data_IF_977766382519
#
_entry.id   IF_977766382519
#
_cell.length_a   1.000
_cell.length_b   1.000
_cell.length_c   1.000
_cell.angle_alpha   90.00
_cell.angle_beta   90.00
_cell.angle_gamma   90.00
#
_symmetry.space_group_name_H-M   'P 1'
#
loop_
_entity.id
_entity.type
_entity.pdbx_description
1 polymer ?
#
# COMPACT_ATOMS: atom_id res chain seq x y z
N UNK A 1 -9.83 18.96 -0.49
CA UNK A 1 -10.99 19.01 -0.93
C UNK A 1 -11.68 17.98 -0.11
N UNK A 2 -13.57 17.87 0.02
CA UNK A 2 -14.16 16.64 0.22
C UNK A 2 -13.90 15.21 -1.30
N UNK A 3 -13.78 14.04 -0.52
CA UNK A 3 -13.70 13.05 -1.86
C UNK A 3 -15.12 13.67 -2.47
N UNK A 4 -14.85 13.26 -3.63
CA UNK A 4 -15.98 12.95 -4.77
C UNK A 4 -16.26 11.14 -5.24
N UNK A 5 -15.57 10.64 -4.33
CA UNK A 5 -15.10 9.06 -4.77
C UNK A 5 -16.84 8.31 -4.31
N UNK A 6 -17.05 7.35 -4.90
CA UNK A 6 -18.27 6.73 -4.26
C UNK A 6 -17.64 5.68 -3.39
N UNK A 7 -17.79 4.68 -2.52
CA UNK A 7 -17.45 3.45 -2.01
C UNK A 7 -17.04 2.30 -3.12
N UNK A 8 -17.42 2.13 -4.12
CA UNK A 8 -16.77 1.50 -4.82
C UNK A 8 -15.72 2.13 -5.73
N UNK A 9 -15.58 3.28 -5.87
CA UNK A 9 -14.82 4.12 -6.39
C UNK A 9 -13.23 3.92 -5.53
N UNK A 10 -13.29 4.02 -4.36
CA UNK A 10 -12.73 3.91 -3.04
C UNK A 10 -11.99 2.80 -3.30
N UNK A 11 -12.56 1.56 -3.42
CA UNK A 11 -12.37 0.35 -3.42
C UNK A 11 -11.50 -0.03 -4.52
N UNK A 12 -11.82 0.45 -5.61
CA UNK A 12 -11.42 0.50 -7.10
C UNK A 12 -10.05 1.04 -6.85
N UNK A 13 -9.82 1.92 -6.38
CA UNK A 13 -8.11 3.24 -6.20
C UNK A 13 -7.45 2.43 -5.06
N UNK A 14 -7.50 2.08 -4.10
CA UNK A 14 -7.26 0.85 -3.50
C UNK A 14 -6.70 -0.19 -3.68
N UNK A 15 -7.71 -0.85 -4.55
CA UNK A 15 -7.55 -1.84 -5.40
C UNK A 15 -6.23 -2.36 -6.54
N UNK A 16 -6.05 -0.64 -7.15
CA UNK A 16 -4.86 -0.60 -7.61
C UNK A 16 -3.59 0.07 -7.09
N UNK A 17 -3.35 0.73 -6.16
CA UNK A 17 -2.76 0.83 -5.28
C UNK A 17 -1.92 0.02 -5.09
N UNK A 18 -2.45 -1.17 -4.34
CA UNK A 18 -1.86 -2.36 -3.83
C UNK A 18 -1.41 -3.32 -4.92
N UNK A 19 -2.44 -3.39 -6.09
CA UNK A 19 -1.96 -4.41 -7.45
C UNK A 19 -0.85 -3.56 -8.03
N UNK A 20 -0.94 -1.97 -8.51
CA UNK A 20 -0.10 -1.89 -9.36
C UNK A 20 1.09 -1.41 -9.02
N UNK A 21 0.73 -0.69 -7.10
CA UNK A 21 1.94 -0.25 -6.94
C UNK A 21 3.25 -1.78 -5.91
N UNK A 22 2.22 -2.36 -4.71
CA UNK A 22 2.62 -3.26 -4.17
C UNK A 22 2.74 -4.84 -4.91
N UNK A 23 1.81 -5.03 -5.55
CA UNK A 23 2.51 -6.87 -6.31
C UNK A 23 3.20 -5.93 -7.48
N UNK A 24 3.19 -5.24 -8.44
CA UNK A 24 3.45 -5.30 -9.43
C UNK A 24 5.21 -4.35 -9.28
N UNK A 25 5.03 -3.38 -8.55
CA UNK A 25 6.47 -2.68 -8.01
C UNK A 25 6.53 -1.54 -8.98
N UNK A 26 5.05 -0.71 -9.06
CA UNK A 26 5.37 0.35 -10.90
C UNK A 26 5.02 1.45 -9.43
N UNK A 27 6.70 2.23 -9.68
CA UNK A 27 6.13 3.30 -8.38
C UNK A 27 5.30 4.36 -9.23
N UNK A 28 5.48 4.92 -10.59
CA UNK A 28 4.09 5.44 -10.76
C UNK A 28 2.53 5.29 -10.26
N UNK A 29 2.72 4.49 -9.91
CA UNK A 29 1.23 4.38 -9.40
C UNK A 29 1.06 5.52 -8.09
N UNK A 30 2.09 5.71 -7.47
CA UNK A 30 2.07 6.83 -6.31
C UNK A 30 1.46 8.09 -7.04
N UNK A 31 2.37 8.61 -7.80
CA UNK A 31 1.93 9.67 -8.49
C UNK A 31 0.39 9.98 -9.11
N UNK A 32 0.03 8.68 -10.02
CA UNK A 32 -1.37 8.46 -9.92
C UNK A 32 -2.06 8.74 -8.86
N UNK A 33 -2.10 7.79 -8.10
CA UNK A 33 -3.59 7.47 -6.71
C UNK A 33 -3.39 7.92 -5.63
N UNK A 34 -2.28 9.19 -5.25
CA UNK A 34 -1.98 9.63 -3.78
C UNK A 34 -1.60 10.84 -4.12
N UNK A 35 -2.28 11.46 -2.95
CA UNK A 35 -2.43 13.05 -2.88
C UNK A 35 -0.46 13.51 -2.95
N UNK A 36 -0.16 14.80 -2.87
CA UNK A 36 1.00 15.76 -3.49
C UNK A 36 1.38 15.61 -1.27
N UNK A 37 0.39 15.57 -0.72
CA UNK A 37 0.53 15.96 0.95
C UNK A 37 0.59 14.05 1.58
N UNK A 38 0.19 13.39 0.95
CA UNK A 38 0.12 11.81 1.50
C UNK A 38 1.07 11.57 2.78
N UNK A 39 0.25 10.94 3.66
CA UNK A 39 0.69 10.60 4.80
C UNK A 39 0.65 8.88 5.21
N UNK A 40 1.53 8.42 5.00
CA UNK A 40 1.45 6.95 5.52
C UNK A 40 2.25 7.10 7.13
N UNK A 41 1.25 6.90 7.53
CA UNK A 41 1.10 6.70 9.50
C UNK A 41 2.16 5.49 10.15
N UNK A 42 1.68 4.57 9.33
CA UNK A 42 2.44 3.26 9.24
C UNK A 42 4.12 2.96 9.15
N UNK A 43 4.44 3.91 8.15
CA UNK A 43 5.87 4.29 7.82
C UNK A 43 6.73 4.13 8.93
N UNK A 44 8.22 3.58 9.25
CA UNK A 44 9.12 3.80 9.93
C UNK A 44 9.77 4.98 10.29
N UNK A 45 9.75 5.76 8.79
CA UNK A 45 10.21 7.33 8.74
C UNK A 45 8.83 8.06 8.69
N UNK A 46 8.36 8.83 9.57
CA UNK A 46 7.00 9.55 9.28
C UNK A 46 7.49 10.92 8.10
N UNK A 47 8.80 11.48 8.21
CA UNK A 47 9.69 12.55 7.99
C UNK A 47 9.11 12.67 6.13
N UNK A 48 9.19 11.27 5.94
CA UNK A 48 8.50 11.05 4.37
C UNK A 48 7.24 11.82 4.33
N UNK A 49 6.80 12.29 2.73
CA UNK A 49 5.59 13.03 2.41
C UNK A 49 5.26 12.79 1.13
N UNK A 50 4.04 13.03 0.63
CA UNK A 50 3.51 12.61 -0.57
C UNK A 50 3.99 11.43 -1.14
N UNK A 51 3.66 11.07 -2.81
CA UNK A 51 3.66 10.07 -3.51
C UNK A 51 5.30 9.54 -3.26
N UNK A 52 6.31 9.84 -2.82
CA UNK A 52 7.72 9.50 -2.62
C UNK A 52 7.59 8.44 -0.98
N UNK A 53 6.76 9.24 -0.52
CA UNK A 53 6.72 8.32 0.98
C UNK A 53 6.28 6.78 0.63
N UNK A 54 5.47 6.71 -0.11
CA UNK A 54 4.97 5.03 -0.70
C UNK A 54 5.82 4.64 -1.77
N UNK A 55 6.28 5.34 -2.61
CA UNK A 55 7.52 4.36 -3.89
C UNK A 55 8.68 3.96 -2.44
N UNK A 56 8.69 4.55 -1.31
CA UNK A 56 9.97 3.82 -0.57
C UNK A 56 9.06 2.50 -0.33
N UNK A 57 8.06 2.92 0.74
CA UNK A 57 7.46 1.41 0.85
C UNK A 57 7.93 0.62 -0.73
N UNK A 58 7.16 0.51 -1.73
CA UNK A 58 7.72 -0.10 -2.49
C UNK A 58 8.64 -1.14 -3.01
N UNK A 59 9.67 -0.10 -2.78
CA UNK A 59 11.35 -0.36 -3.13
C UNK A 59 11.27 -1.18 -1.85
N UNK A 60 11.09 -1.02 -0.73
CA UNK A 60 11.49 -1.77 0.50
C UNK A 60 10.81 -3.48 -0.09
N UNK A 61 9.72 -3.27 -0.22
CA UNK A 61 8.71 -4.77 -0.21
C UNK A 61 9.09 -5.37 -1.15
N UNK A 62 9.19 -4.75 -2.88
CA UNK A 62 10.43 -5.54 -3.98
C UNK A 62 11.73 -5.85 -3.64
N UNK A 63 12.56 -5.51 -2.69
CA UNK A 63 13.87 -5.36 -2.26
C UNK A 63 13.89 -6.56 -1.41
N UNK A 64 13.01 -6.65 -0.55
CA UNK A 64 13.22 -7.69 0.96
C UNK A 64 11.82 -8.97 0.47
N UNK A 65 10.79 -9.14 -0.66
CA UNK A 65 9.91 -10.34 -1.13
C UNK A 65 10.30 -10.33 -2.20
N UNK A 66 10.22 -11.41 -2.94
CA UNK A 66 9.57 -11.74 -4.42
C UNK A 66 8.23 -12.60 -4.24
N UNK A 67 7.51 -12.71 -5.21
CA UNK A 67 6.17 -13.68 -5.63
C UNK A 67 5.35 -13.01 -4.80
N UNK A 68 5.55 -11.74 -4.67
CA UNK A 68 4.72 -10.47 -3.74
C UNK A 68 3.27 -10.68 -4.18
N UNK A 69 2.23 -10.71 -3.34
CA UNK A 69 0.96 -10.31 -3.86
C UNK A 69 -0.15 -10.45 -2.45
N UNK A 70 -1.24 -8.88 -2.89
CA UNK A 70 -1.69 -8.67 -1.78
C UNK A 70 -3.20 -9.03 -2.01
N UNK A 71 -3.91 -9.34 -1.00
CA UNK A 71 -5.05 -9.94 -1.24
C UNK A 71 -6.00 -9.17 0.06
N UNK A 72 -6.91 -7.98 -0.86
CA UNK A 72 -8.28 -7.36 -0.04
C UNK A 72 -9.03 -8.42 0.52
N UNK A 73 -9.10 -8.62 1.50
CA UNK A 73 -10.29 -9.49 2.28
C UNK A 73 -11.13 -8.75 2.90
N UNK A 74 -10.98 -7.77 3.29
CA UNK A 74 -12.34 -6.96 3.74
C UNK A 74 -12.33 -5.38 3.38
N UNK A 75 -13.11 -4.73 2.96
CA UNK A 75 -13.16 -3.10 2.78
C UNK A 75 -14.27 -2.57 3.06
N UNK A 76 -14.52 -1.75 4.11
CA UNK A 76 -15.53 -0.56 4.43
C UNK A 76 -14.95 0.69 4.26
N UNK A 77 -16.22 1.44 3.68
CA UNK A 77 -15.95 3.12 3.50
C UNK A 77 -17.24 3.63 3.83
N UNK A 78 -17.35 4.89 4.59
CA UNK A 78 -18.06 5.94 4.82
C UNK A 78 -17.32 7.20 4.65
N UNK A 79 -18.48 8.18 3.85
CA UNK A 79 -17.36 9.46 3.19
C UNK A 79 -16.24 9.39 2.62
N UNK A 80 -15.60 10.17 3.40
CA UNK A 80 -13.71 10.59 3.04
C UNK A 80 -13.21 9.08 3.36
N UNK A 81 -13.80 8.32 4.16
CA UNK A 81 -12.78 7.05 5.05
C UNK A 81 -12.78 6.13 4.43
N UNK A 82 -11.87 5.22 4.04
CA UNK A 82 -12.06 3.52 4.05
C UNK A 82 -11.53 3.12 4.92
N UNK A 83 -11.57 1.59 5.17
CA UNK A 83 -10.55 0.71 6.14
C UNK A 83 -10.83 -0.96 5.34
N UNK A 84 -9.66 -1.17 5.04
CA UNK A 84 -9.13 -2.48 4.83
C UNK A 84 -8.83 -3.40 5.81
N UNK A 85 -8.81 -4.97 5.75
CA UNK A 85 -8.03 -5.97 6.00
C UNK A 85 -7.09 -6.47 5.01
N UNK A 86 -5.82 -6.88 4.85
CA UNK A 86 -5.17 -7.43 3.72
C UNK A 86 -4.79 -8.31 4.26
N UNK A 87 -4.31 -9.44 3.45
CA UNK A 87 -2.76 -10.31 3.52
C UNK A 87 -1.61 -10.07 2.29
N UNK A 88 -0.85 -10.42 2.86
CA UNK A 88 0.37 -10.59 1.73
C UNK A 88 0.73 -11.60 1.74
N UNK A 89 1.63 -12.36 0.59
CA UNK A 89 1.92 -13.43 0.28
C UNK A 89 3.01 -13.14 -0.50
N UNK A 90 4.56 -13.48 -0.23
CA UNK A 90 5.86 -13.87 -0.33
C UNK A 90 6.71 -14.34 -0.57
N UNK A 91 7.97 -14.80 -1.29
CA UNK A 91 8.88 -15.14 -0.74
C UNK A 91 10.23 -14.21 -0.01
N UNK A 92 10.58 -14.33 1.08
CA UNK A 92 11.52 -13.95 1.46
C UNK A 92 13.03 -14.09 1.00
N UNK A 93 13.33 -13.17 -0.16
CA UNK A 93 14.35 -13.24 -1.13
C UNK A 93 15.72 -11.91 -0.48
N UNK A 94 15.17 -10.94 -0.03
CA UNK A 94 16.41 -10.47 0.14
C UNK A 94 16.35 -9.76 1.69
N UNK A 95 17.28 -8.44 2.08
CA UNK A 95 17.40 -8.51 3.76
C UNK A 95 16.00 -8.11 4.06
N UNK A 96 15.74 -8.18 5.08
CA UNK A 96 14.20 -7.23 5.80
C UNK A 96 14.22 -7.04 7.32
N UNK A 97 14.53 -6.02 7.86
CA UNK A 97 14.70 -5.31 9.02
C UNK A 97 15.81 -5.94 9.84
N UNK A 98 16.84 -6.14 9.49
CA UNK A 98 17.90 -7.20 10.23
C UNK A 98 17.83 -8.67 9.97
N UNK A 99 17.04 -9.09 9.49
CA UNK A 99 16.78 -10.89 8.64
C UNK A 99 17.37 -10.67 7.80
N UNK A 100 18.31 -11.76 7.51
CA UNK A 100 18.75 -12.23 5.90
C UNK A 100 18.10 -13.09 5.27
N UNK A 101 17.72 -12.96 4.12
CA UNK A 101 17.26 -13.72 3.05
C UNK A 101 17.13 -15.27 4.05
N UNK A 102 15.58 -15.72 3.96
CA UNK A 102 15.49 -16.86 4.49
C UNK A 102 15.04 -18.23 3.65
N UNK A 103 14.59 -17.51 2.26
CA UNK A 103 13.93 -18.42 1.18
C UNK A 103 12.66 -19.19 1.26
N UNK A 104 12.02 -18.71 2.24
CA UNK A 104 10.64 -19.45 2.90
C UNK A 104 9.54 -18.64 2.54
N UNK A 105 8.27 -19.16 1.94
CA UNK A 105 7.11 -18.33 1.83
C UNK A 105 6.31 -17.60 3.34
N UNK A 106 6.12 -16.62 3.00
CA UNK A 106 5.98 -15.63 4.14
C UNK A 106 4.25 -15.07 4.07
N UNK A 107 3.58 -15.46 5.22
CA UNK A 107 2.57 -14.01 5.42
C UNK A 107 2.70 -13.08 6.13
N UNK A 108 2.30 -12.01 5.72
CA UNK A 108 1.79 -10.89 6.41
C UNK A 108 0.26 -10.38 6.51
N UNK A 109 0.02 -9.81 7.42
CA UNK A 109 -1.46 -9.43 7.70
C UNK A 109 -1.48 -8.29 8.21
N UNK A 110 -2.12 -7.52 8.32
CA UNK A 110 -2.52 -5.78 8.48
C UNK A 110 -3.64 -5.18 8.20
N UNK A 111 -4.27 -3.93 8.66
CA UNK A 111 -5.38 -3.75 8.68
C UNK A 111 -4.99 -1.88 8.24
N UNK A 112 -5.51 -1.48 7.52
CA UNK A 112 -5.29 0.18 7.06
C UNK A 112 -6.29 1.12 7.15
N UNK A 113 -6.20 2.33 8.02
CA UNK A 113 -7.24 3.05 7.26
C UNK A 113 -6.97 4.09 6.70
N UNK A 114 -7.75 4.74 5.42
CA UNK A 114 -7.56 5.44 4.66
C UNK A 114 -8.39 7.03 4.71
N UNK A 115 -8.17 7.89 4.38
CA UNK A 115 -8.38 9.31 3.90
C UNK A 115 -8.63 9.60 2.93
N UNK A 116 -9.30 9.92 2.25
CA UNK A 116 -9.62 10.32 0.63
C UNK A 116 -9.83 11.55 0.52
N UNK A 117 -9.14 12.68 -0.51
CA UNK A 117 -8.92 13.75 -0.88
C UNK A 117 -9.38 14.02 -2.55
N UNK A 118 -10.57 14.44 -2.81
CA UNK A 118 -10.91 14.53 -4.07
C UNK A 118 -10.94 13.67 -5.00
N UNK A 119 -10.14 13.00 -5.78
CA UNK A 119 -10.05 11.77 -6.45
C UNK A 119 -9.18 10.87 -6.22
N UNK A 120 -8.44 11.33 -5.06
CA UNK A 120 -7.15 10.70 -4.44
C UNK A 120 -7.33 9.98 -2.48
#
# INVERSE_FOLDING_TARGET
MPTTLTPEQQREVVEKVFHEGLDLGDLTAADRYLTSDFRNHGSHDDSMRGPEAFKHTIRIQQSAFSEIKYEILDFISQGDRAAIRWVMHGKHTGPFIGIQPTGLQVQHQAMIWFRFEGDK
#
